data_IF_756583960433
#
_entry.id   IF_756583960433
#
_cell.length_a   1.000
_cell.length_b   1.000
_cell.length_c   1.000
_cell.angle_alpha   90.00
_cell.angle_beta   90.00
_cell.angle_gamma   90.00
#
_symmetry.space_group_name_H-M   'P 1'
#
loop_
_entity.id
_entity.type
_entity.pdbx_description
1 polymer ?
#
# COMPACT_ATOMS: atom_id res chain seq x y z
N UNK A 1 11.00 -12.08 -4.34
CA UNK A 1 12.07 -12.88 -5.24
C UNK A 1 13.24 -13.84 -4.55
N UNK A 2 13.07 -13.30 -3.20
CA UNK A 2 14.04 -14.23 -2.24
C UNK A 2 13.58 -15.47 -1.97
N UNK A 3 12.30 -15.39 -2.27
CA UNK A 3 11.29 -16.99 -1.87
C UNK A 3 11.81 -17.90 -2.88
N UNK A 4 11.33 -17.57 -4.71
CA UNK A 4 12.10 -18.09 -5.59
C UNK A 4 13.83 -18.42 -5.87
N UNK A 5 14.74 -17.71 -5.42
CA UNK A 5 15.47 -17.93 -5.24
C UNK A 5 16.35 -18.72 -4.22
N UNK A 6 15.32 -18.95 -3.39
CA UNK A 6 15.98 -19.89 -2.23
C UNK A 6 14.73 -21.45 -2.80
N UNK A 7 14.26 -21.06 -3.73
CA UNK A 7 13.51 -22.59 -4.53
C UNK A 7 14.92 -23.15 -5.36
N UNK A 8 15.63 -21.97 -6.44
CA UNK A 8 16.85 -22.39 -7.58
C UNK A 8 17.97 -22.76 -6.36
N UNK A 9 18.53 -21.96 -5.01
CA UNK A 9 19.64 -22.45 -4.60
C UNK A 9 19.43 -23.46 -4.00
N UNK A 10 18.65 -24.03 -3.35
CA UNK A 10 18.66 -25.10 -1.85
C UNK A 10 19.07 -26.54 -3.07
N UNK A 11 19.01 -27.03 -4.33
CA UNK A 11 19.76 -27.76 -4.87
C UNK A 11 21.22 -27.53 -4.61
N UNK A 12 21.49 -26.75 -4.28
CA UNK A 12 23.35 -26.45 -4.35
C UNK A 12 23.31 -26.09 -2.96
N UNK A 13 22.76 -25.39 -2.45
CA UNK A 13 23.42 -24.78 -0.90
C UNK A 13 22.25 -25.24 0.12
N UNK A 14 21.87 -26.53 0.70
CA UNK A 14 20.55 -26.84 1.73
C UNK A 14 20.12 -25.90 2.76
N UNK A 15 20.47 -24.63 3.25
CA UNK A 15 20.42 -23.90 4.12
C UNK A 15 19.50 -22.49 3.28
N UNK A 16 19.64 -22.57 2.27
CA UNK A 16 18.86 -21.92 1.07
C UNK A 16 16.62 -22.22 0.89
N UNK A 17 16.77 -23.11 1.56
CA UNK A 17 15.22 -23.38 2.13
C UNK A 17 15.04 -22.57 2.94
N UNK A 18 15.73 -21.95 4.05
CA UNK A 18 14.84 -21.14 4.80
C UNK A 18 14.17 -19.84 4.00
N UNK A 19 15.21 -19.54 2.85
CA UNK A 19 14.11 -18.18 2.63
C UNK A 19 13.07 -18.76 1.58
N UNK A 20 12.60 -20.03 1.68
CA UNK A 20 11.38 -20.51 1.48
C UNK A 20 10.12 -20.29 2.84
N UNK A 21 10.96 -20.14 4.32
CA UNK A 21 10.08 -20.04 5.16
C UNK A 21 9.56 -18.72 5.51
N UNK A 22 8.05 -18.83 5.25
CA UNK A 22 7.27 -17.05 5.59
C UNK A 22 7.82 -16.87 7.04
N UNK A 23 8.02 -17.47 8.01
CA UNK A 23 8.90 -16.94 9.45
C UNK A 23 9.68 -16.40 9.32
N UNK A 24 11.02 -17.13 8.48
CA UNK A 24 12.60 -16.40 8.10
C UNK A 24 12.27 -15.09 7.08
N UNK A 25 11.48 -14.90 5.62
CA UNK A 25 10.93 -13.84 5.24
C UNK A 25 10.58 -12.87 6.02
N UNK A 26 9.29 -12.89 6.26
CA UNK A 26 9.15 -11.73 7.77
C UNK A 26 10.14 -10.88 8.69
N UNK A 27 10.99 -11.73 9.29
CA UNK A 27 12.28 -11.62 10.23
C UNK A 27 12.76 -10.63 9.60
N UNK A 28 13.32 -11.21 8.15
CA UNK A 28 14.29 -10.34 7.13
C UNK A 28 13.41 -9.20 7.11
N UNK A 29 12.24 -9.33 5.76
CA UNK A 29 11.60 -7.88 6.10
C UNK A 29 11.41 -6.75 7.47
N UNK A 30 11.05 -7.45 8.66
CA UNK A 30 10.91 -6.31 10.08
C UNK A 30 12.72 -5.54 9.94
N UNK A 31 13.82 -6.91 9.79
CA UNK A 31 14.82 -6.43 10.40
C UNK A 31 15.08 -5.06 8.86
N UNK A 32 15.01 -5.71 7.90
CA UNK A 32 15.61 -4.55 6.00
C UNK A 32 14.72 -3.48 6.56
N UNK A 33 13.52 -3.07 7.02
CA UNK A 33 12.30 -2.27 7.53
C UNK A 33 12.71 -1.55 8.57
N UNK A 34 13.42 -1.88 9.63
CA UNK A 34 13.33 -0.79 10.38
C UNK A 34 14.74 -0.56 10.23
N UNK A 35 15.98 -1.40 9.63
CA UNK A 35 17.22 -0.79 9.24
C UNK A 35 17.46 0.70 8.45
N UNK A 36 16.80 0.25 7.44
CA UNK A 36 16.49 0.87 5.93
C UNK A 36 15.85 2.67 6.56
N UNK A 37 14.48 2.24 7.72
CA UNK A 37 13.54 3.09 8.14
C UNK A 37 14.43 4.40 8.97
N UNK A 38 15.21 3.77 9.55
CA UNK A 38 16.17 4.19 10.72
C UNK A 38 17.23 4.91 9.86
N UNK A 39 17.95 4.60 9.07
CA UNK A 39 19.19 5.10 7.94
C UNK A 39 18.69 6.06 7.07
N UNK A 40 17.39 6.02 6.41
CA UNK A 40 16.43 7.02 5.09
C UNK A 40 15.88 8.06 5.75
N UNK A 41 14.83 7.55 6.86
CA UNK A 41 14.14 8.55 6.89
C UNK A 41 14.61 10.26 7.43
N UNK A 42 16.08 10.34 8.52
CA UNK A 42 16.98 10.91 8.92
C UNK A 42 18.03 11.74 7.58
N UNK A 43 18.46 11.02 6.85
CA UNK A 43 18.91 11.82 5.52
C UNK A 43 17.91 12.35 4.73
N UNK A 44 16.93 11.74 4.64
CA UNK A 44 16.05 12.52 3.87
C UNK A 44 15.33 13.58 4.50
N UNK A 45 15.32 14.03 5.89
CA UNK A 45 14.68 14.75 6.69
C UNK A 45 14.75 16.06 5.92
N UNK A 46 15.43 16.44 5.83
CA UNK A 46 15.69 18.05 5.46
C UNK A 46 15.49 18.44 3.81
N UNK A 47 15.44 17.20 2.86
CA UNK A 47 14.51 17.21 2.11
C UNK A 47 12.86 16.72 1.63
N UNK A 48 12.59 16.48 2.48
CA UNK A 48 10.83 16.30 2.41
C UNK A 48 10.56 17.65 2.57
N UNK A 49 9.00 17.70 2.06
CA UNK A 49 8.42 19.23 1.95
C UNK A 49 7.89 19.56 3.18
N UNK A 50 8.01 21.35 4.43
CA UNK A 50 7.60 21.58 5.74
C UNK A 50 6.20 21.67 5.54
N UNK A 51 5.99 21.71 7.04
CA UNK A 51 4.70 22.00 6.85
C UNK A 51 4.60 23.94 7.10
N UNK A 52 3.99 24.27 6.53
CA UNK A 52 3.51 25.80 6.28
C UNK A 52 1.93 26.20 7.17
N UNK A 53 1.93 25.35 8.05
CA UNK A 53 0.34 25.66 8.58
C UNK A 53 -0.77 25.38 8.11
N UNK A 54 -1.81 25.58 8.45
CA UNK A 54 -3.35 25.45 8.03
C UNK A 54 -3.94 26.55 8.58
N UNK A 55 -4.68 27.54 7.17
CA UNK A 55 -5.46 28.98 7.63
C UNK A 55 -6.70 28.62 8.35
N UNK A 56 -7.11 27.41 8.08
CA UNK A 56 -8.23 26.80 9.37
C UNK A 56 -8.36 26.58 10.31
N UNK A 57 -6.85 25.72 10.75
CA UNK A 57 -6.70 25.03 11.83
C UNK A 57 -6.66 26.21 13.39
N UNK A 58 -6.78 25.85 14.52
CA UNK A 58 -7.01 26.12 15.91
C UNK A 58 -5.24 27.18 15.49
N UNK A 59 -4.72 28.22 15.94
CA UNK A 59 -3.77 28.87 15.75
C UNK A 59 -2.67 28.39 16.44
N UNK A 60 -2.69 27.68 17.93
CA UNK A 60 -1.88 26.77 18.23
C UNK A 60 -1.25 25.56 17.95
N UNK A 61 -1.99 24.97 17.44
CA UNK A 61 -1.88 23.82 16.78
C UNK A 61 -1.37 24.21 15.51
N UNK A 62 -1.90 24.44 14.86
CA UNK A 62 -0.84 25.04 13.54
C UNK A 62 -0.19 25.81 13.14
N UNK A 63 0.59 26.37 14.97
CA UNK A 63 1.86 27.05 15.25
C UNK A 63 3.03 25.90 15.09
N UNK A 64 2.12 25.09 15.94
CA UNK A 64 3.17 23.68 16.57
C UNK A 64 3.41 22.84 15.69
N UNK A 65 2.85 22.80 14.00
CA UNK A 65 3.05 22.20 13.33
C UNK A 65 3.83 22.88 11.45
N UNK A 66 3.86 24.11 12.49
CA UNK A 66 5.18 24.74 11.10
C UNK A 66 6.75 24.35 11.55
N UNK A 67 6.85 24.01 9.79
CA UNK A 67 8.80 23.50 10.15
C UNK A 67 8.79 22.36 10.30
N UNK A 68 8.08 21.47 10.72
CA UNK A 68 7.46 20.01 10.58
C UNK A 68 7.89 19.55 9.47
N UNK A 69 8.64 18.14 8.69
CA UNK A 69 8.72 17.55 7.40
C UNK A 69 7.44 16.72 7.44
N UNK A 70 6.46 17.15 6.29
CA UNK A 70 5.87 15.93 6.01
C UNK A 70 6.12 15.50 4.84
N UNK A 71 5.27 14.59 4.12
CA UNK A 71 5.40 13.64 3.31
C UNK A 71 6.72 12.52 3.81
N UNK A 72 6.95 11.96 4.98
CA UNK A 72 7.93 11.04 5.12
C UNK A 72 6.94 9.75 4.92
N UNK A 73 6.10 9.82 4.32
CA UNK A 73 5.50 8.37 3.49
C UNK A 73 6.13 8.40 2.70
N UNK A 74 6.75 8.59 1.08
CA UNK A 74 7.30 8.98 0.51
C UNK A 74 8.72 7.71 0.61
N UNK A 75 8.94 7.95 1.54
CA UNK A 75 10.77 7.60 2.55
C UNK A 75 9.97 5.99 2.84
N UNK A 76 8.60 5.75 4.01
CA UNK A 76 8.99 4.35 4.52
C UNK A 76 8.05 4.23 3.17
N UNK A 77 7.08 3.81 2.69
CA UNK A 77 6.28 3.42 2.02
C UNK A 77 6.85 2.44 0.57
N UNK A 78 7.86 4.01 0.02
CA UNK A 78 8.87 3.19 -1.20
C UNK A 78 9.58 1.80 -0.37
N UNK A 79 10.13 2.07 0.64
CA UNK A 79 10.81 1.09 1.23
C UNK A 79 10.15 -0.06 1.49
N UNK A 80 8.63 0.03 1.95
CA UNK A 80 7.86 -0.98 2.42
C UNK A 80 7.85 -1.73 1.10
N UNK A 81 7.18 -1.43 -0.16
CA UNK A 81 7.39 -1.77 -1.41
C UNK A 81 8.08 -2.21 -2.02
N UNK A 82 9.24 -1.89 -1.97
CA UNK A 82 10.85 -2.19 -2.19
C UNK A 82 11.27 -3.85 -1.67
N UNK A 83 10.61 -4.14 0.19
CA UNK A 83 10.61 -4.68 0.38
C UNK A 83 9.69 -6.25 0.35
N UNK A 84 8.62 -5.81 -0.07
CA UNK A 84 7.47 -6.55 -0.79
C UNK A 84 7.79 -7.19 -1.65
N UNK A 85 8.55 -6.68 -2.73
CA UNK A 85 9.17 -7.13 -4.22
C UNK A 85 9.96 -7.57 -4.21
N UNK A 86 11.28 -7.54 -2.82
CA UNK A 86 12.54 -8.73 -2.65
C UNK A 86 12.10 -9.79 -2.48
N UNK A 87 10.71 -10.10 -1.18
CA UNK A 87 10.54 -10.76 0.15
C UNK A 87 9.04 -11.67 -0.44
N UNK A 88 8.11 -10.76 -0.92
CA UNK A 88 7.00 -11.66 -0.52
C UNK A 88 6.84 -12.59 -2.77
N UNK A 89 5.85 -13.90 -2.28
CA UNK A 89 6.13 -14.58 -3.63
C UNK A 89 4.68 -13.85 -4.48
N UNK A 90 5.59 -12.51 -5.85
CA UNK A 90 4.85 -11.87 -6.17
C UNK A 90 3.82 -12.81 -7.03
N UNK A 91 2.35 -12.74 -7.22
CA UNK A 91 1.50 -12.87 -8.34
C UNK A 91 1.29 -11.55 -9.05
N UNK A 92 0.77 -11.25 -10.36
CA UNK A 92 0.54 -10.03 -11.36
C UNK A 92 -0.22 -9.44 -10.49
N UNK A 93 -1.11 -9.91 -9.32
CA UNK A 93 -2.35 -9.08 -9.07
C UNK A 93 -1.89 -8.45 -7.68
N UNK A 94 -0.79 -8.94 -7.01
CA UNK A 94 0.13 -8.44 -5.85
C UNK A 94 0.83 -7.46 -6.32
N UNK A 95 1.75 -7.85 -7.91
CA UNK A 95 2.80 -6.21 -7.90
C UNK A 95 1.59 -5.09 -8.27
N UNK A 96 0.26 -5.31 -9.14
CA UNK A 96 -0.82 -4.18 -9.05
C UNK A 96 -0.57 -3.18 -7.98
N UNK A 97 -0.94 -4.46 -7.13
CA UNK A 97 -1.45 -3.68 -5.78
C UNK A 97 -0.31 -2.68 -5.27
N UNK A 98 0.94 -3.08 -5.16
CA UNK A 98 2.20 -2.39 -4.27
C UNK A 98 2.28 -1.37 -5.20
N UNK A 99 2.01 -1.48 -6.62
CA UNK A 99 2.44 -0.37 -7.20
C UNK A 99 0.76 0.47 -7.37
N UNK A 100 0.04 0.26 -6.98
CA UNK A 100 -0.72 1.56 -6.77
C UNK A 100 -0.95 2.09 -5.28
N UNK A 101 -0.48 0.81 -4.62
CA UNK A 101 -0.35 1.79 -2.87
C UNK A 101 1.17 2.89 -3.13
N UNK A 102 1.88 2.43 -4.58
CA UNK A 102 3.15 3.59 -4.30
C UNK A 102 2.42 4.38 -5.26
N UNK A 103 1.52 4.41 -6.23
CA UNK A 103 0.81 5.37 -6.67
C UNK A 103 0.09 6.62 -5.72
N UNK A 104 -0.30 6.18 -4.67
CA UNK A 104 -1.66 6.54 -3.87
C UNK A 104 -0.61 7.31 -3.10
N UNK A 105 0.51 6.96 -2.75
CA UNK A 105 1.73 7.52 -1.76
C UNK A 105 2.26 9.10 -2.15
N UNK A 106 2.49 8.46 -4.05
CA UNK A 106 3.26 9.41 -4.50
C UNK A 106 2.29 10.90 -5.14
N UNK A 107 0.47 10.74 -5.22
CA UNK A 107 -0.24 11.63 -5.68
C UNK A 107 -0.09 12.28 -4.04
N UNK A 108 -0.21 11.30 -2.64
CA UNK A 108 -0.85 12.35 -1.91
C UNK A 108 0.63 13.12 -1.33
N UNK A 109 1.98 12.94 -1.49
CA UNK A 109 3.68 13.54 -1.41
C UNK A 109 3.32 14.49 -2.54
N UNK A 110 2.81 14.61 -3.77
CA UNK A 110 3.13 15.63 -4.54
C UNK A 110 1.85 16.85 -4.24
N UNK A 111 0.75 16.47 -3.43
CA UNK A 111 0.43 17.75 -3.04
C UNK A 111 0.66 18.26 -1.28
N UNK A 112 1.05 17.89 -1.32
CA UNK A 112 2.05 17.92 0.44
C UNK A 112 3.10 19.28 -0.60
N UNK A 113 3.65 18.30 -1.38
CA UNK A 113 4.83 19.44 -1.81
C UNK A 113 4.32 20.67 -3.03
N UNK A 114 2.83 20.65 -3.90
CA UNK A 114 2.87 21.85 -4.17
C UNK A 114 2.62 23.23 -3.90
N UNK A 115 2.93 24.39 -4.25
CA UNK A 115 2.73 25.92 -3.62
C UNK A 115 1.30 25.85 -3.16
N UNK A 116 -0.03 25.63 -3.98
CA UNK A 116 -1.01 25.39 -3.93
C UNK A 116 -1.67 23.84 -3.41
N UNK A 117 -2.30 24.24 -2.39
CA UNK A 117 -3.00 22.35 -2.64
C UNK A 117 -3.65 22.14 -3.64
N UNK A 118 -4.14 20.92 -3.85
CA UNK A 118 -5.03 20.36 -4.92
C UNK A 118 -6.26 20.74 -4.71
N UNK A 119 -7.45 20.63 -5.41
CA UNK A 119 -8.39 21.25 -4.93
C UNK A 119 -8.92 19.74 -4.15
N UNK A 120 -10.43 19.95 -3.28
CA UNK A 120 -10.55 18.55 -3.30
C UNK A 120 -11.53 17.64 -3.90
N UNK A 121 -11.90 18.16 -5.20
CA UNK A 121 -12.40 17.42 -6.30
C UNK A 121 -11.41 16.57 -7.21
N UNK A 122 -10.00 17.25 -7.38
CA UNK A 122 -9.16 16.50 -7.73
C UNK A 122 -8.65 15.30 -6.81
N UNK A 123 -8.58 15.26 -5.99
CA UNK A 123 -8.01 14.11 -4.54
C UNK A 123 -8.81 13.40 -4.83
N UNK A 124 -10.36 13.45 -4.58
CA UNK A 124 -11.53 12.57 -4.55
C UNK A 124 -11.73 11.92 -5.90
N UNK A 125 -11.16 12.37 -7.09
CA UNK A 125 -11.53 11.82 -8.33
C UNK A 125 -10.43 10.93 -8.49
N UNK A 126 -8.92 11.51 -7.84
CA UNK A 126 -7.87 10.70 -7.94
C UNK A 126 -8.03 9.54 -7.29
N UNK A 127 -7.97 10.03 -5.89
CA UNK A 127 -8.84 8.37 -5.11
C UNK A 127 -9.39 7.53 -5.79
N UNK A 128 -10.76 7.43 -6.27
CA UNK A 128 -11.39 7.28 -6.85
C UNK A 128 -10.89 6.37 -8.17
N UNK A 129 -10.42 6.67 -9.04
CA UNK A 129 -9.54 6.22 -10.26
C UNK A 129 -8.93 4.87 -9.61
N UNK A 130 -8.38 5.29 -8.46
CA UNK A 130 -7.22 4.46 -7.74
C UNK A 130 -7.80 3.01 -7.20
N UNK A 131 -9.49 3.50 -6.63
CA UNK A 131 -10.04 2.68 -5.74
C UNK A 131 -10.65 1.59 -6.49
N UNK A 132 -11.60 2.38 -8.03
CA UNK A 132 -11.75 1.53 -8.87
C UNK A 132 -11.06 0.60 -9.46
N UNK A 133 -9.72 0.51 -10.41
CA UNK A 133 -8.47 0.21 -10.29
C UNK A 133 -8.27 -1.16 -9.52
N UNK A 134 -7.72 -0.20 -8.10
CA UNK A 134 -7.87 -1.29 -6.78
C UNK A 134 -8.90 -2.34 -6.81
N UNK A 135 -10.00 -2.21 -7.08
CA UNK A 135 -11.29 -3.31 -6.69
C UNK A 135 -11.23 -4.21 -7.89
N UNK A 136 -10.62 -4.12 -9.40
CA UNK A 136 -10.76 -4.60 -10.37
C UNK A 136 -9.69 -5.62 -10.16
N UNK A 137 -8.34 -4.98 -9.91
CA UNK A 137 -6.94 -5.90 -9.60
C UNK A 137 -7.58 -7.04 -8.92
N UNK A 138 -8.45 -6.42 -7.44
CA UNK A 138 -8.41 -7.67 -6.45
C UNK A 138 -9.15 -8.66 -7.19
N UNK A 139 -10.46 -8.63 -7.63
CA UNK A 139 -11.90 -9.22 -8.30
C UNK A 139 -10.93 -10.39 -8.92
N UNK A 140 -9.93 -9.30 -9.86
CA UNK A 140 -9.58 -10.78 -10.49
C UNK A 140 -8.31 -11.65 -10.02
N UNK A 141 -7.64 -10.98 -8.92
CA UNK A 141 -7.02 -11.81 -8.11
C UNK A 141 -7.09 -12.81 -7.20
N UNK A 142 -8.55 -12.31 -6.70
CA UNK A 142 -8.91 -13.59 -5.64
C UNK A 142 -9.80 -14.56 -7.16
N UNK A 143 -10.32 -14.07 -7.95
CA UNK A 143 -10.83 -15.21 -9.18
C UNK A 143 -9.82 -16.36 -10.02
N UNK A 144 -8.79 -15.47 -10.31
CA UNK A 144 -7.60 -16.34 -10.40
C UNK A 144 -7.43 -17.39 -8.93
N UNK A 145 -7.30 -17.21 -8.01
CA UNK A 145 -6.28 -17.57 -7.23
C UNK A 145 -7.53 -18.55 -6.30
N UNK A 146 -8.67 -18.51 -7.01
CA UNK A 146 -10.07 -19.40 -6.17
C UNK A 146 -9.74 -20.99 -7.29
N UNK A 147 -10.22 -22.06 -6.74
CA UNK A 147 -10.09 -23.23 -7.63
C UNK A 147 -11.39 -23.57 -8.43
N UNK A 148 -12.60 -22.95 -8.25
CA UNK A 148 -13.70 -22.71 -9.70
C UNK A 148 -13.54 -21.66 -10.31
N UNK A 149 -12.83 -20.94 -10.03
CA UNK A 149 -12.26 -19.55 -10.64
C UNK A 149 -14.13 -18.48 -10.35
N UNK A 150 -14.58 -18.49 -9.35
CA UNK A 150 -15.44 -18.14 -9.12
C UNK A 150 -15.13 -17.48 -7.69
N UNK A 151 -15.85 -15.77 -7.81
CA UNK A 151 -15.62 -14.86 -6.18
C UNK A 151 -16.91 -15.17 -5.05
N UNK A 152 -16.65 -16.14 -3.91
CA UNK A 152 -17.34 -16.38 -3.25
C UNK A 152 -17.00 -16.29 -1.89
N UNK A 153 -17.95 -15.77 -1.33
CA UNK A 153 -17.68 -15.20 0.53
C UNK A 153 -18.26 -16.32 1.15
N UNK A 154 -17.92 -16.65 2.62
CA UNK A 154 -18.84 -17.15 3.52
C UNK A 154 -19.26 -16.00 4.43
N UNK A 155 -20.42 -15.87 4.49
CA UNK A 155 -21.00 -14.93 5.20
C UNK A 155 -21.12 -15.33 6.81
N UNK A 156 -21.07 -14.99 7.86
CA UNK A 156 -21.55 -15.12 9.18
C UNK A 156 -23.04 -15.43 9.10
N UNK A 157 -23.15 -16.38 10.22
CA UNK A 157 -24.36 -17.12 10.02
C UNK A 157 -25.28 -17.10 8.74
N UNK A 158 -24.90 -17.52 7.97
CA UNK A 158 -25.14 -18.18 6.60
C UNK A 158 -24.71 -19.70 6.43
N UNK A 159 -25.47 -20.57 6.14
CA UNK A 159 -24.91 -21.90 6.08
C UNK A 159 -23.50 -22.41 4.80
N UNK A 160 -23.90 -20.95 4.38
CA UNK A 160 -23.17 -21.45 2.68
C UNK A 160 -22.96 -20.29 2.06
N UNK A 161 -21.59 -20.54 1.04
CA UNK A 161 -21.21 -19.29 0.64
C UNK A 161 -21.34 -18.54 -0.34
N UNK A 162 -21.82 -17.51 -0.31
CA UNK A 162 -22.17 -16.82 -1.49
C UNK A 162 -21.61 -16.25 -2.83
N UNK A 163 -21.60 -16.34 -3.84
CA UNK A 163 -21.11 -15.99 -4.62
C UNK A 163 -21.51 -14.43 -5.66
N UNK A 164 -20.41 -13.49 -5.59
CA UNK A 164 -20.61 -12.54 -6.11
C UNK A 164 -20.12 -12.22 -6.91
N UNK A 165 -21.65 -11.15 -7.72
CA UNK A 165 -21.40 -11.01 -9.05
C UNK A 165 -20.30 -9.93 -9.44
N UNK A 166 -19.33 -9.99 -10.30
CA UNK A 166 -18.55 -9.04 -10.46
C UNK A 166 -18.55 -7.68 -10.75
N UNK A 167 -19.89 -7.03 -10.90
CA UNK A 167 -20.19 -5.90 -10.90
C UNK A 167 -20.52 -5.36 -9.63
N UNK A 168 -21.28 -6.26 -8.97
CA UNK A 168 -21.07 -5.66 -7.35
C UNK A 168 -20.38 -5.80 -6.46
N UNK A 169 -19.31 -7.02 -6.82
CA UNK A 169 -17.98 -6.78 -5.93
C UNK A 169 -17.03 -5.77 -6.21
N UNK A 170 -16.87 -5.05 -7.87
CA UNK A 170 -16.26 -3.67 -7.89
C UNK A 170 -16.79 -2.75 -7.37
N UNK A 171 -17.84 -2.18 -6.97
CA UNK A 171 -19.01 -0.66 -6.95
C UNK A 171 -18.52 -1.01 -5.53
N UNK A 172 -19.08 -1.93 -4.71
CA UNK A 172 -19.11 -2.03 -2.92
C UNK A 172 -17.52 -2.40 -2.87
N UNK A 173 -16.46 -2.39 -3.04
CA UNK A 173 -15.09 -2.23 -3.17
C UNK A 173 -14.59 -0.90 -3.19
N UNK A 174 -14.75 -0.45 -4.56
CA UNK A 174 -14.61 0.96 -4.81
C UNK A 174 -15.36 1.96 -3.44
N UNK A 175 -16.10 1.47 -3.00
CA UNK A 175 -16.75 2.63 -2.30
C UNK A 175 -16.27 2.73 -0.89
N UNK A 176 -15.68 1.08 -0.24
CA UNK A 176 -15.15 0.76 0.70
C UNK A 176 -13.66 1.23 0.29
N UNK A 177 -12.95 0.94 -0.50
CA UNK A 177 -11.81 1.91 -0.76
C UNK A 177 -11.39 3.55 -0.22
N UNK A 178 -12.47 3.74 -1.48
CA UNK A 178 -12.36 5.69 -1.60
C UNK A 178 -13.14 6.30 -0.33
N UNK A 179 -14.30 5.69 0.43
CA UNK A 179 -14.00 5.93 1.62
C UNK A 179 -13.06 5.81 2.68
N UNK A 180 -12.08 4.73 2.66
CA UNK A 180 -11.12 4.88 3.53
C UNK A 180 -10.42 5.22 3.39
N UNK A 181 -9.88 5.90 2.06
CA UNK A 181 -8.85 6.89 1.50
C UNK A 181 -9.18 7.99 2.38
N UNK A 182 -10.66 8.56 1.96
CA UNK A 182 -10.77 9.80 2.01
C UNK A 182 -11.28 10.19 3.81
N UNK A 183 -11.54 8.94 4.50
CA UNK A 183 -11.61 9.81 5.79
C UNK A 183 -10.22 9.60 6.79
N UNK A 184 -9.32 9.25 6.34
CA UNK A 184 -8.04 8.99 7.09
C UNK A 184 -7.31 10.40 6.13
N UNK A 185 -8.01 11.00 5.10
CA UNK A 185 -7.63 12.61 4.61
C UNK A 185 -7.87 14.01 5.43
N UNK A 186 -8.79 13.29 6.79
CA UNK A 186 -9.52 14.68 7.44
C UNK A 186 -8.77 15.41 8.05
#
# INVERSE_FOLDING_TARGET
MLYFLGQYLQSFFGPARLLQSYTVLIAIALYLGFFLSYKLIPKFYNKLPHDRGREFAIKETSDAAKGKPTGTGVVFITIFVLICLLIVPLSLSRSLILILTWFTMLSGFLDDRSVTSWGEYLKGFLDLVISVAASVILYYGIKNASADGVVSFWLPFVSHTVVVDPVVYVVISTIMLWASINTTNC
#
